data_IF_197996311444
#
_entry.id   IF_197996311444
#
_cell.length_a   1.000
_cell.length_b   1.000
_cell.length_c   1.000
_cell.angle_alpha   90.00
_cell.angle_beta   90.00
_cell.angle_gamma   90.00
#
_symmetry.space_group_name_H-M   'P 1'
#
loop_
_entity.id
_entity.type
_entity.pdbx_description
1 polymer ?
#
# COMPACT_ATOMS: atom_id res chain seq x y z
N UNK A 1 5.79 21.16 12.12
CA UNK A 1 5.47 20.37 11.20
C UNK A 1 6.05 20.37 9.89
N UNK A 2 7.01 20.32 9.53
CA UNK A 2 7.62 20.30 7.57
C UNK A 2 7.19 18.97 7.58
N UNK A 3 6.15 19.07 6.66
CA UNK A 3 5.56 17.33 6.07
C UNK A 3 6.55 17.18 4.65
N UNK A 4 6.87 16.41 4.48
CA UNK A 4 7.85 16.27 3.21
C UNK A 4 7.22 14.47 2.58
N UNK A 5 7.07 14.30 1.12
CA UNK A 5 6.79 12.80 0.58
C UNK A 5 7.70 12.83 -0.12
N UNK A 6 8.25 11.48 -0.53
CA UNK A 6 9.21 11.23 -1.72
C UNK A 6 9.02 9.35 -1.50
N UNK A 7 9.37 9.34 -2.83
CA UNK A 7 9.66 7.84 -2.92
C UNK A 7 10.66 7.09 -1.86
N UNK A 8 10.65 6.31 -1.50
CA UNK A 8 11.10 5.49 -0.73
C UNK A 8 12.80 5.29 -1.69
N UNK A 9 14.44 5.49 -0.90
CA UNK A 9 15.58 5.46 -1.40
C UNK A 9 15.91 4.22 -0.19
N UNK A 10 17.57 3.49 -0.68
CA UNK A 10 17.90 2.12 0.35
C UNK A 10 18.55 3.37 1.35
N UNK A 11 18.42 4.21 1.63
CA UNK A 11 18.47 5.18 2.72
C UNK A 11 17.62 5.37 3.91
N UNK A 12 16.33 4.64 3.08
CA UNK A 12 15.07 5.26 4.25
C UNK A 12 14.77 3.69 4.79
N UNK A 13 15.73 2.61 4.50
CA UNK A 13 15.63 1.15 5.32
C UNK A 13 14.99 1.04 6.62
N UNK A 14 15.67 1.73 7.01
CA UNK A 14 14.95 1.76 8.72
C UNK A 14 13.94 2.41 8.85
N UNK A 15 13.59 3.53 8.28
CA UNK A 15 12.75 4.62 8.36
C UNK A 15 11.43 3.32 7.83
N UNK A 16 11.38 2.70 7.37
CA UNK A 16 10.51 2.26 6.50
C UNK A 16 10.13 0.69 7.35
N UNK A 17 11.21 0.23 7.53
CA UNK A 17 11.00 -0.91 8.60
C UNK A 17 10.32 -0.91 10.21
N UNK A 18 10.63 0.73 11.02
CA UNK A 18 10.11 1.13 11.57
C UNK A 18 8.22 1.31 11.45
N UNK A 19 7.83 1.99 10.49
CA UNK A 19 6.51 2.10 9.68
C UNK A 19 5.97 0.66 9.35
N UNK A 20 6.64 0.18 9.10
CA UNK A 20 5.94 -1.53 8.84
C UNK A 20 6.24 -2.47 9.80
N UNK A 21 6.85 -2.28 10.80
CA UNK A 21 6.57 -3.10 12.02
C UNK A 21 5.35 -2.61 12.93
N UNK A 22 5.15 -0.89 13.23
CA UNK A 22 3.81 -0.60 13.79
C UNK A 22 3.15 -1.15 12.70
N UNK A 23 2.72 -1.15 11.42
CA UNK A 23 1.81 -1.32 10.79
C UNK A 23 1.41 -2.55 10.79
N UNK A 24 2.47 -3.50 10.85
CA UNK A 24 2.01 -5.10 11.00
C UNK A 24 1.11 -5.31 12.76
N UNK A 25 1.50 -4.79 13.38
CA UNK A 25 1.17 -4.32 14.95
C UNK A 25 -0.08 -3.66 14.93
N UNK A 26 -0.51 -2.59 14.31
CA UNK A 26 -1.88 -2.37 14.18
C UNK A 26 -2.82 -3.01 13.48
N UNK A 27 -2.60 -3.36 12.07
CA UNK A 27 -3.23 -4.69 11.93
C UNK A 27 -3.51 -5.86 12.75
N UNK A 28 -3.03 -6.25 13.69
CA UNK A 28 -2.70 -7.31 14.84
C UNK A 28 -2.02 -8.75 13.78
N UNK A 29 -0.23 -8.78 12.63
CA UNK A 29 -0.32 -9.60 12.21
C UNK A 29 1.20 -9.69 13.20
N UNK A 30 1.20 -10.84 13.30
CA UNK A 30 2.40 -11.22 13.70
C UNK A 30 3.93 -10.52 13.17
N UNK A 31 4.30 -10.90 13.59
CA UNK A 31 5.89 -9.09 13.49
C UNK A 31 6.39 -10.50 12.70
N UNK A 32 7.13 -9.78 11.65
CA UNK A 32 7.83 -10.29 10.33
C UNK A 32 9.36 -10.90 11.37
N UNK A 33 9.80 -11.82 10.38
CA UNK A 33 10.64 -12.62 10.99
C UNK A 33 12.05 -11.00 10.13
N UNK A 34 13.09 -11.46 10.60
CA UNK A 34 14.11 -10.47 9.39
C UNK A 34 13.94 -11.18 7.99
N UNK A 35 13.90 -12.44 8.17
CA UNK A 35 14.27 -12.91 6.47
C UNK A 35 12.77 -12.32 5.84
N UNK A 36 11.73 -12.37 5.95
CA UNK A 36 10.64 -11.81 5.93
C UNK A 36 10.57 -10.12 5.57
N UNK A 37 11.38 -9.35 6.50
CA UNK A 37 11.41 -7.90 6.13
C UNK A 37 12.66 -7.72 4.91
N UNK A 38 13.49 -8.53 5.18
CA UNK A 38 14.59 -8.01 4.46
C UNK A 38 13.92 -8.78 2.71
N UNK A 39 13.03 -9.38 2.62
CA UNK A 39 12.47 -10.05 1.15
C UNK A 39 11.75 -9.05 0.86
N UNK A 40 10.60 -8.16 1.42
CA UNK A 40 10.00 -7.27 1.20
C UNK A 40 10.53 -6.00 0.74
N UNK A 41 11.92 -5.40 1.77
CA UNK A 41 12.89 -4.36 1.62
C UNK A 41 13.65 -4.73 -0.01
N UNK A 42 13.99 -5.73 -0.19
CA UNK A 42 14.39 -6.19 -1.60
C UNK A 42 13.68 -6.37 -3.11
N UNK A 43 12.63 -5.85 -2.35
CA UNK A 43 11.62 -6.05 -3.40
C UNK A 43 11.24 -4.41 -3.43
N UNK A 44 11.18 -3.66 -3.13
CA UNK A 44 11.16 -2.44 -3.17
C UNK A 44 12.47 -1.56 -3.64
N UNK A 45 13.66 -2.15 -3.07
CA UNK A 45 14.91 -1.97 -4.03
C UNK A 45 14.83 -2.10 -5.51
N UNK A 46 14.23 -3.59 -5.54
CA UNK A 46 14.02 -4.00 -7.33
C UNK A 46 13.08 -2.82 -8.08
N UNK A 47 12.58 -2.04 -7.20
CA UNK A 47 11.27 -1.84 -8.04
C UNK A 47 10.56 -2.70 -9.25
N UNK A 48 10.75 -4.15 -8.55
CA UNK A 48 10.19 -5.06 -9.43
C UNK A 48 8.36 -5.37 -10.32
N UNK A 49 8.03 -4.45 -8.47
CA UNK A 49 6.65 -4.74 -8.93
C UNK A 49 5.99 -4.17 -8.05
N UNK A 50 6.52 -3.12 -7.12
CA UNK A 50 5.61 -2.14 -5.72
C UNK A 50 6.68 -1.04 -5.88
N UNK A 51 6.12 -0.02 -5.58
CA UNK A 51 6.99 1.38 -5.30
C UNK A 51 6.19 1.55 -4.26
N UNK A 52 7.13 2.49 -3.38
CA UNK A 52 6.87 3.37 -1.88
C UNK A 52 7.01 4.90 -1.95
N UNK A 53 6.15 5.35 -1.11
CA UNK A 53 6.48 6.10 -1.03
C UNK A 53 5.87 6.74 0.52
N UNK A 54 7.00 7.44 1.04
CA UNK A 54 7.06 7.68 2.54
C UNK A 54 6.96 8.98 3.48
N UNK A 55 6.33 9.39 4.42
CA UNK A 55 5.90 10.73 4.74
C UNK A 55 6.82 11.43 5.76
N UNK A 56 7.48 12.17 6.15
CA UNK A 56 8.25 12.89 7.17
C UNK A 56 8.53 14.11 7.41
N UNK A 57 8.16 14.35 9.01
CA UNK A 57 8.89 15.83 9.30
C UNK A 57 9.86 15.62 9.80
N UNK A 58 10.93 15.94 8.95
CA UNK A 58 12.32 16.53 9.27
C UNK A 58 12.78 14.85 8.66
N UNK A 59 13.24 14.41 9.74
CA UNK A 59 13.79 12.75 9.49
C UNK A 59 13.10 12.12 10.21
N UNK A 60 11.64 12.21 10.89
CA UNK A 60 10.81 11.20 11.56
C UNK A 60 9.83 10.88 10.55
N UNK A 61 9.74 9.30 10.20
CA UNK A 61 8.46 8.47 9.40
C UNK A 61 7.42 8.62 10.08
N UNK A 62 6.22 9.39 9.01
CA UNK A 62 5.14 9.72 10.00
C UNK A 62 3.84 8.70 9.09
N UNK A 63 4.21 8.29 7.81
CA UNK A 63 3.62 7.36 7.43
C UNK A 63 3.92 6.94 6.36
N UNK A 64 3.53 5.77 5.03
CA UNK A 64 3.94 5.65 3.81
C UNK A 64 2.78 5.03 3.22
N UNK A 65 2.81 4.74 1.81
CA UNK A 65 1.68 4.66 0.76
C UNK A 65 2.84 3.39 -0.31
N UNK A 66 2.18 2.41 -0.11
CA UNK A 66 2.69 1.58 -1.32
C UNK A 66 2.01 1.24 -2.54
N UNK A 67 2.30 0.83 -3.70
CA UNK A 67 1.86 1.56 -5.09
C UNK A 67 2.25 0.25 -6.19
N UNK A 68 1.21 0.00 -7.03
CA UNK A 68 1.37 -0.49 -8.24
C UNK A 68 1.09 -0.33 -9.26
N UNK A 69 1.50 -0.65 -10.75
CA UNK A 69 0.54 -0.26 -12.28
C UNK A 69 0.37 -1.68 -12.28
N UNK A 70 -1.42 -1.05 -12.83
CA UNK A 70 -2.25 -2.63 -13.14
C UNK A 70 -2.69 -2.63 -14.31
N UNK A 71 -2.61 -3.43 -15.78
CA UNK A 71 -3.61 -3.35 -16.61
C UNK A 71 -4.49 -4.59 -16.64
N UNK A 72 -5.27 -4.78 -17.85
CA UNK A 72 -6.32 -3.75 -17.71
C UNK A 72 -7.08 -2.58 -16.87
N UNK A 73 -6.85 -1.55 -16.84
CA UNK A 73 -8.45 -0.86 -16.41
C UNK A 73 -9.21 -0.86 -17.53
N UNK A 74 -9.81 -1.09 -18.23
CA UNK A 74 -10.27 -0.59 -19.87
C UNK A 74 -9.09 -0.99 -20.46
N UNK A 75 -8.90 0.27 -21.65
CA UNK A 75 -7.78 0.09 -22.25
C UNK A 75 -6.53 0.61 -21.66
N UNK A 76 -6.84 1.39 -20.58
CA UNK A 76 -5.70 1.97 -19.68
C UNK A 76 -4.86 1.08 -19.09
N UNK A 77 -4.25 2.17 -18.15
CA UNK A 77 -3.76 1.37 -16.85
C UNK A 77 -4.03 2.28 -15.81
N UNK A 78 -3.87 1.86 -14.51
CA UNK A 78 -4.77 1.85 -13.36
C UNK A 78 -3.34 1.75 -12.33
N UNK A 79 -3.02 3.14 -11.68
CA UNK A 79 -2.54 3.00 -10.00
C UNK A 79 -3.20 2.09 -8.89
N UNK A 80 -2.77 1.15 -8.63
CA UNK A 80 -3.41 0.22 -7.61
C UNK A 80 -2.30 0.36 -6.28
N UNK A 81 -3.21 1.70 -5.02
CA UNK A 81 -2.87 1.90 -3.92
C UNK A 81 -3.14 0.25 -3.24
N UNK A 82 -2.29 0.18 -2.61
CA UNK A 82 -1.72 -1.85 -1.94
C UNK A 82 -2.04 -1.58 -0.50
N UNK A 83 -0.92 -0.32 -0.52
CA UNK A 83 -0.91 -0.30 1.51
C UNK A 83 -1.07 1.71 1.74
N UNK A 84 -2.07 2.05 2.66
CA UNK A 84 -1.87 3.65 3.06
C UNK A 84 -1.77 3.51 4.62
N UNK A 85 -0.39 3.63 5.15
CA UNK A 85 -0.40 3.33 6.62
C UNK A 85 0.05 4.96 7.03
N UNK A 86 -0.66 5.42 8.50
CA UNK A 86 0.46 6.23 9.25
C UNK A 86 0.09 5.81 10.83
N UNK A 87 1.46 6.56 11.07
CA UNK A 87 1.98 6.51 12.48
C UNK A 87 0.38 7.09 13.43
N UNK A 88 0.43 6.24 14.76
CA UNK A 88 -0.53 6.64 15.51
C UNK A 88 -0.64 8.12 15.86
N UNK A 89 0.83 8.67 16.17
CA UNK A 89 1.08 9.88 16.43
C UNK A 89 1.17 11.35 15.66
N UNK A 90 0.89 10.48 14.15
CA UNK A 90 0.64 11.23 13.14
C UNK A 90 -0.53 11.91 12.28
N UNK A 91 -1.70 10.73 12.94
CA UNK A 91 -3.07 10.85 12.58
C UNK A 91 -3.99 12.33 12.94
N UNK A 92 -4.40 12.48 11.90
CA UNK A 92 -5.37 13.93 12.15
C UNK A 92 -4.64 14.70 11.81
N UNK A 93 -3.32 14.84 11.53
CA UNK A 93 -2.88 15.63 10.43
C UNK A 93 -2.38 15.68 9.61
N UNK A 94 -3.64 15.33 8.42
CA UNK A 94 -3.09 15.44 7.29
C UNK A 94 -2.28 14.64 6.20
N UNK A 95 -1.70 13.87 7.07
CA UNK A 95 -0.19 12.86 6.11
C UNK A 95 -0.76 11.65 5.75
N UNK A 96 -1.85 11.22 5.57
CA UNK A 96 -2.81 9.94 4.60
C UNK A 96 -3.43 10.99 3.29
N UNK A 97 -4.20 12.38 3.39
CA UNK A 97 -4.30 12.73 2.31
C UNK A 97 -2.82 13.67 1.64
N UNK A 98 -1.68 13.55 2.41
CA UNK A 98 -0.62 14.33 1.23
C UNK A 98 -0.11 13.15 0.35
N UNK A 99 -0.04 12.02 1.62
CA UNK A 99 0.18 10.53 0.71
C UNK A 99 -0.98 10.41 -0.94
N UNK A 100 -1.92 10.53 -0.56
CA UNK A 100 -2.70 10.03 -1.83
C UNK A 100 -2.54 11.41 -2.50
N UNK A 101 -2.41 12.46 -2.43
CA UNK A 101 -2.25 13.43 -3.15
C UNK A 101 -1.01 13.32 -4.43
N UNK A 102 0.24 13.13 -2.93
CA UNK A 102 1.63 12.40 -3.97
C UNK A 102 1.14 11.62 -4.88
N UNK A 103 0.56 10.71 -4.55
CA UNK A 103 0.34 9.02 -5.40
C UNK A 103 -0.79 9.46 -7.01
N UNK A 104 -1.52 10.60 -6.75
CA UNK A 104 -2.33 11.23 -7.37
C UNK A 104 -1.05 11.78 -8.90
N UNK A 105 -0.68 12.47 -8.27
CA UNK A 105 0.49 13.40 -8.96
C UNK A 105 1.21 12.10 -10.32
N UNK A 106 1.39 10.97 -9.26
CA UNK A 106 2.32 9.99 -9.75
C UNK A 106 1.36 9.36 -10.72
N UNK A 107 -0.02 8.88 -10.37
CA UNK A 107 -0.48 8.52 -11.43
C UNK A 107 -0.64 9.25 -12.67
N UNK A 108 -0.57 10.66 -12.84
CA UNK A 108 -0.67 11.23 -13.79
C UNK A 108 0.72 11.73 -14.50
N UNK A 109 1.55 11.37 -14.16
CA UNK A 109 2.86 11.29 -14.56
C UNK A 109 3.14 9.80 -15.59
N UNK A 110 2.78 8.65 -15.07
CA UNK A 110 2.70 7.94 -15.42
C UNK A 110 1.23 7.19 -16.41
N UNK A 111 0.42 8.67 -16.63
CA UNK A 111 -0.55 8.10 -17.72
C UNK A 111 -1.57 6.93 -17.58
N UNK A 112 -1.75 6.86 -16.37
CA UNK A 112 -3.43 5.86 -15.70
C UNK A 112 -4.30 7.25 -16.10
N UNK A 113 -5.53 5.97 -16.43
CA UNK A 113 -6.52 6.21 -16.69
C UNK A 113 -7.53 5.95 -15.22
N UNK A 114 -6.82 5.14 -14.56
CA UNK A 114 -7.40 5.06 -12.94
C UNK A 114 -6.29 5.25 -11.43
N UNK A 115 -7.19 5.50 -10.55
CA UNK A 115 -6.33 5.21 -9.20
C UNK A 115 -7.37 4.54 -8.61
N UNK A 116 -6.91 3.02 -7.92
CA UNK A 116 -7.74 2.08 -7.52
C UNK A 116 -7.11 1.65 -6.26
N UNK A 117 -7.69 1.60 -5.06
CA UNK A 117 -7.60 0.84 -4.29
C UNK A 117 -9.08 0.27 -3.22
N UNK A 118 -8.47 -0.69 -2.17
CA UNK A 118 -9.31 -1.28 -1.27
C UNK A 118 -8.77 -1.05 0.02
N UNK A 119 -10.14 -0.60 1.16
CA UNK A 119 -10.28 -1.20 2.24
C UNK A 119 -10.96 -3.09 2.76
N UNK A 120 -10.33 -3.25 3.45
CA UNK A 120 -11.90 -4.13 4.23
C UNK A 120 -12.56 -4.03 4.63
N UNK A 121 -13.70 -4.89 4.43
CA UNK A 121 -14.96 -4.88 4.68
C UNK A 121 -15.65 -4.17 6.03
N UNK A 122 -14.55 -4.56 6.99
CA UNK A 122 -14.48 -4.34 8.72
C UNK A 122 -13.93 -3.20 8.99
N UNK A 123 -12.99 -1.92 8.04
CA UNK A 123 -12.57 -1.32 8.30
C UNK A 123 -13.47 -0.02 8.36
N UNK A 124 -14.31 0.20 8.78
CA UNK A 124 -14.95 1.69 9.07
C UNK A 124 -14.16 2.97 9.30
N UNK A 125 -12.92 2.70 10.14
CA UNK A 125 -12.18 4.06 10.16
C UNK A 125 -11.66 4.49 8.41
N UNK A 126 -11.06 3.63 7.91
CA UNK A 126 -10.56 3.77 6.06
C UNK A 126 -12.01 4.43 5.55
N UNK A 127 -12.91 3.73 5.54
CA UNK A 127 -14.34 3.96 4.84
C UNK A 127 -14.23 5.16 5.24
N UNK A 128 -15.01 5.59 6.72
CA UNK A 128 -14.97 6.82 6.96
C UNK A 128 -14.22 8.13 6.04
N UNK A 129 -13.23 7.68 6.36
CA UNK A 129 -12.11 8.51 5.61
C UNK A 129 -12.13 9.03 3.97
N UNK A 130 -12.22 7.68 3.43
CA UNK A 130 -12.80 7.95 1.74
C UNK A 130 -14.13 8.39 1.56
N UNK A 131 -14.77 7.97 2.24
CA UNK A 131 -15.94 8.51 2.13
C UNK A 131 -16.42 10.34 2.38
N UNK A 132 -15.50 10.92 2.93
CA UNK A 132 -15.15 12.36 3.48
C UNK A 132 -14.46 12.51 1.98
N UNK A 133 -13.55 12.18 1.61
CA UNK A 133 -13.44 12.82 0.38
C UNK A 133 -13.95 12.25 -1.17
N UNK A 134 -15.40 12.04 -0.63
CA UNK A 134 -16.06 11.98 -1.67
C UNK A 134 -15.74 10.65 -3.00
N UNK A 135 -14.93 9.85 -2.58
CA UNK A 135 -14.08 8.72 -3.12
C UNK A 135 -15.20 7.64 -3.64
N UNK A 136 -15.43 7.63 -4.87
CA UNK A 136 -16.73 6.44 -5.12
C UNK A 136 -16.55 5.02 -4.80
N UNK A 137 -17.81 4.67 -4.24
CA UNK A 137 -17.56 3.16 -3.44
C UNK A 137 -18.13 2.13 -4.90
N UNK A 138 -17.21 1.20 -5.29
CA UNK A 138 -16.75 -0.02 -6.09
C UNK A 138 -17.37 -1.64 -5.37
N UNK A 139 -17.74 -2.21 -5.74
CA UNK A 139 -18.36 -3.55 -5.15
C UNK A 139 -17.47 -4.67 -6.17
N UNK A 140 -16.34 -5.31 -5.87
CA UNK A 140 -15.65 -6.23 -6.12
C UNK A 140 -15.52 -7.42 -5.29
N UNK A 141 -15.49 -8.81 -5.63
CA UNK A 141 -15.21 -9.80 -4.96
C UNK A 141 -14.00 -10.54 -4.53
N UNK A 142 -13.36 -10.64 -3.52
CA UNK A 142 -11.83 -10.80 -3.27
C UNK A 142 -11.77 -12.09 -2.64
N UNK A 143 -11.21 -13.21 -4.12
CA UNK A 143 -10.51 -14.70 -3.68
C UNK A 143 -9.04 -14.87 -3.00
N UNK A 144 -9.15 -15.33 -1.89
CA UNK A 144 -7.27 -15.62 -1.49
C UNK A 144 -7.24 -17.13 -1.25
N UNK A 145 -5.89 -17.53 -1.55
CA UNK A 145 -6.03 -19.03 -1.03
C UNK A 145 -4.19 -18.85 -0.26
N UNK A 146 -4.05 -19.76 0.62
CA UNK A 146 -2.81 -19.55 1.02
C UNK A 146 -2.47 -20.90 0.88
N UNK A 147 -0.72 -20.62 1.02
CA UNK A 147 0.30 -21.39 0.73
C UNK A 147 0.08 -22.86 0.80
N UNK A 148 -0.84 -23.23 2.35
CA UNK A 148 -1.27 -24.30 2.28
C UNK A 148 -2.23 -25.61 1.50
N UNK A 149 -2.75 -24.89 1.08
CA UNK A 149 -3.92 -25.11 0.25
C UNK A 149 -3.53 -25.29 -1.47
N UNK A 150 -2.29 -24.63 -2.02
CA UNK A 150 -1.89 -24.62 -3.28
C UNK A 150 -1.81 -26.20 -3.93
N UNK A 151 -1.82 -27.17 -3.67
CA UNK A 151 -1.49 -28.32 -3.98
C UNK A 151 -2.38 -29.03 -4.45
N UNK A 152 -3.49 -28.68 -3.55
CA UNK A 152 -4.77 -29.07 -3.26
C UNK A 152 -5.69 -27.96 -4.14
N UNK A 153 -5.71 -27.18 -4.29
CA UNK A 153 -6.03 -26.17 -5.59
C UNK A 153 -6.07 -26.60 -6.66
N UNK A 154 -4.45 -26.53 -6.92
CA UNK A 154 -4.03 -26.49 -8.41
C UNK A 154 -4.27 -28.04 -8.78
N UNK A 155 -5.11 -29.19 -8.17
CA UNK A 155 -5.07 -30.40 -8.68
C UNK A 155 -7.09 -30.47 -9.12
N UNK A 156 -7.29 -29.48 -9.10
CA UNK A 156 -8.47 -28.88 -9.53
C UNK A 156 -8.41 -27.96 -10.76
N UNK A 157 -7.73 -27.81 -11.32
CA UNK A 157 -6.92 -26.49 -12.46
C UNK A 157 -6.71 -27.37 -13.54
N UNK A 158 -6.45 -29.17 -13.40
CA UNK A 158 -5.57 -29.62 -14.88
C UNK A 158 -7.42 -30.03 -15.43
N UNK A 159 -6.78 -29.56 -16.88
CA UNK A 159 -8.30 -29.74 -17.85
C UNK A 159 -7.33 -30.81 -18.50
N UNK A 160 -8.27 -31.44 -18.52
CA UNK A 160 -8.46 -33.03 -19.00
C UNK A 160 -8.01 -32.56 -21.15
#
# INVERSE_FOLDING_TARGET
MSLTIRAFDEKDIDAFRTLYQECLAYYQVAAASPEQEERVISLLIAERHMACHIAFDGTIPLGFATWGLNFPAGAGISLVMKELFVSSNARGKGVGKALLSTLIDVAREEGCTRFDWATDGTNKGAQKFYAALDAPKMTKQSYRISSEKYEKFQSRLTVS
#
